data_IF_608697139390
#
_entry.id   IF_608697139390
#
_cell.length_a   1.000
_cell.length_b   1.000
_cell.length_c   1.000
_cell.angle_alpha   90.00
_cell.angle_beta   90.00
_cell.angle_gamma   90.00
#
_symmetry.space_group_name_H-M   'P 1'
#
loop_
_entity.id
_entity.type
_entity.pdbx_description
1 polymer ?
#
# COMPACT_ATOMS: atom_id res chain seq x y z
N UNK A 1 -9.94 -28.67 11.96
CA UNK A 1 -9.56 -30.27 11.61
C UNK A 1 -9.75 -30.88 13.08
N UNK A 2 -9.87 -31.93 13.42
CA UNK A 2 -10.51 -32.16 14.54
C UNK A 2 -9.43 -32.88 15.65
N UNK A 3 -8.70 -32.16 15.34
CA UNK A 3 -6.80 -31.97 15.83
C UNK A 3 -6.46 -30.86 16.96
N UNK A 4 -7.35 -30.09 16.74
CA UNK A 4 -7.16 -28.65 18.15
C UNK A 4 -6.75 -27.80 17.50
N UNK A 5 -6.33 -27.15 18.17
CA UNK A 5 -5.89 -25.16 17.77
C UNK A 5 -4.71 -25.00 17.44
N UNK A 6 -4.64 -24.38 16.28
CA UNK A 6 -3.30 -24.14 15.62
C UNK A 6 -3.62 -22.41 15.08
N UNK A 7 -2.64 -21.70 16.03
CA UNK A 7 -1.77 -20.48 15.87
C UNK A 7 -1.06 -20.08 15.24
N UNK A 8 -0.91 -19.22 14.14
CA UNK A 8 0.53 -18.55 13.18
C UNK A 8 0.52 -17.41 13.55
N UNK A 9 1.58 -16.75 13.80
CA UNK A 9 2.17 -15.06 13.72
C UNK A 9 3.32 -14.67 13.53
N UNK A 10 3.31 -13.64 12.25
CA UNK A 10 4.66 -13.11 11.76
C UNK A 10 4.67 -11.71 11.81
N UNK A 11 6.30 -11.48 11.57
CA UNK A 11 6.12 -9.85 11.72
C UNK A 11 7.15 -9.48 10.40
N UNK A 12 6.63 -8.64 9.61
CA UNK A 12 7.45 -7.61 8.48
C UNK A 12 7.82 -6.42 8.50
N UNK A 13 8.71 -5.85 8.64
CA UNK A 13 9.32 -4.50 8.69
C UNK A 13 9.88 -4.40 7.13
N UNK A 14 9.09 -3.06 6.52
CA UNK A 14 10.15 -3.00 4.86
C UNK A 14 9.99 -1.13 5.47
N UNK A 15 11.46 -1.19 5.06
CA UNK A 15 11.74 0.74 4.93
C UNK A 15 10.58 1.39 3.95
N UNK A 16 10.32 2.15 3.55
CA UNK A 16 9.32 3.31 2.99
C UNK A 16 10.48 3.76 1.80
N UNK A 17 10.67 3.55 0.80
CA UNK A 17 11.30 4.64 -0.25
C UNK A 17 10.89 6.69 0.39
N UNK A 18 11.82 7.25 0.18
CA UNK A 18 11.59 8.55 0.59
C UNK A 18 10.66 9.09 -0.20
N UNK A 19 10.06 9.12 -1.08
CA UNK A 19 9.58 9.50 -2.01
C UNK A 19 7.66 8.95 -2.28
N UNK A 20 7.20 8.19 -1.25
CA UNK A 20 6.65 7.59 -1.22
C UNK A 20 5.24 8.60 -0.20
N UNK A 21 3.91 9.06 -0.45
CA UNK A 21 3.39 9.61 0.31
C UNK A 21 2.95 8.46 1.22
N UNK A 22 3.30 8.98 2.47
CA UNK A 22 2.60 7.94 3.46
C UNK A 22 0.99 8.50 4.14
N UNK A 23 0.44 9.76 3.88
CA UNK A 23 -1.01 10.19 4.18
C UNK A 23 -1.89 9.11 3.38
N UNK A 24 -1.47 8.51 1.94
CA UNK A 24 -2.39 8.02 0.76
C UNK A 24 -2.14 6.65 0.99
N UNK A 25 -1.85 5.81 2.45
CA UNK A 25 -1.06 4.26 2.06
C UNK A 25 -2.53 3.44 1.90
N UNK A 26 -2.12 2.28 1.19
CA UNK A 26 -3.27 1.38 1.35
C UNK A 26 -2.95 0.22 1.28
N UNK A 27 -4.30 -0.62 1.88
CA UNK A 27 -3.40 -2.12 2.15
C UNK A 27 -5.18 -2.79 1.51
N UNK A 28 -4.92 -3.87 1.21
CA UNK A 28 -6.08 -4.97 1.18
C UNK A 28 -5.50 -6.26 0.95
N UNK A 29 -6.63 -7.18 1.22
CA UNK A 29 -6.21 -8.56 1.44
C UNK A 29 -7.34 -9.08 0.16
N UNK A 30 -6.07 -9.86 -0.81
CA UNK A 30 -7.16 -11.09 -1.87
C UNK A 30 -7.68 -11.72 -1.50
N UNK A 31 -8.71 -12.71 -2.41
CA UNK A 31 -9.37 -13.64 -2.08
C UNK A 31 -8.44 -14.74 -1.80
N UNK A 32 -7.35 -14.93 -2.82
CA UNK A 32 -6.41 -15.97 -2.74
C UNK A 32 -5.66 -15.73 -1.07
N UNK A 33 -5.30 -15.04 -0.33
CA UNK A 33 -4.55 -14.28 0.97
C UNK A 33 -3.45 -13.85 0.56
N UNK A 34 -3.10 -13.02 -0.62
CA UNK A 34 -2.18 -12.04 -0.75
C UNK A 34 -2.25 -10.60 -0.27
N UNK A 35 -1.54 -10.21 0.85
CA UNK A 35 -1.76 -9.12 1.48
C UNK A 35 -1.26 -8.02 0.39
N UNK A 36 -1.58 -7.23 -0.47
CA UNK A 36 -0.95 -6.04 -1.15
C UNK A 36 -0.86 -4.68 0.01
N UNK A 37 0.13 -3.68 -0.30
CA UNK A 37 0.34 -3.11 0.51
C UNK A 37 0.72 -1.99 -0.28
N UNK A 38 0.17 -0.50 -0.71
CA UNK A 38 0.69 0.05 -1.73
C UNK A 38 0.76 1.68 -0.93
N UNK A 39 1.57 2.36 -1.35
CA UNK A 39 1.32 3.94 -1.17
C UNK A 39 2.22 4.79 -2.78
N UNK A 40 1.23 5.71 -3.23
CA UNK A 40 1.26 6.36 -4.46
C UNK A 40 2.67 7.48 -4.70
N UNK A 41 3.91 7.86 -5.05
CA UNK A 41 4.53 8.25 -5.42
C UNK A 41 4.23 10.09 -5.17
N UNK A 42 4.68 10.93 -4.49
CA UNK A 42 4.75 12.11 -4.27
C UNK A 42 5.03 12.80 -5.45
N UNK A 43 4.08 13.28 -6.04
CA UNK A 43 3.96 13.83 -7.69
C UNK A 43 5.09 15.19 -7.35
N UNK A 44 6.63 14.69 -7.96
CA UNK A 44 7.12 15.74 -8.37
C UNK A 44 6.29 16.55 -9.58
N UNK A 45 6.33 18.04 -9.70
CA UNK A 45 5.23 18.82 -10.92
C UNK A 45 6.21 18.51 -12.27
N UNK A 46 6.62 17.43 -12.55
CA UNK A 46 7.97 17.36 -13.56
C UNK A 46 6.74 16.53 -14.52
N UNK A 47 5.86 15.70 -14.54
CA UNK A 47 4.60 14.81 -15.24
C UNK A 47 3.53 15.07 -15.08
N UNK A 48 3.23 16.28 -14.93
CA UNK A 48 1.94 17.28 -15.08
C UNK A 48 1.13 18.03 -16.28
N UNK A 49 2.35 17.49 -17.34
CA UNK A 49 2.20 18.28 -18.29
C UNK A 49 0.26 17.86 -19.31
N UNK A 50 -0.37 17.22 -18.62
CA UNK A 50 -1.58 16.81 -19.33
C UNK A 50 -2.79 16.77 -17.95
N UNK A 51 -2.73 17.14 -17.13
CA UNK A 51 -3.82 17.15 -16.15
C UNK A 51 -4.50 18.48 -16.08
N UNK A 52 -6.03 17.97 -16.80
CA UNK A 52 -7.04 19.13 -16.89
C UNK A 52 -7.67 19.90 -15.08
N UNK A 53 -6.94 20.92 -15.44
CA UNK A 53 -7.13 21.88 -14.09
C UNK A 53 -7.95 21.14 -13.25
N UNK A 54 -7.77 21.04 -12.18
CA UNK A 54 -8.90 20.71 -10.76
C UNK A 54 -8.74 21.81 -10.32
N UNK A 55 -10.44 21.75 -10.74
CA UNK A 55 -11.16 23.15 -9.94
C UNK A 55 -11.85 22.47 -8.69
N UNK A 56 -10.75 23.47 -7.34
CA UNK A 56 -11.53 23.18 -6.01
C UNK A 56 -12.93 22.86 -5.83
#
# INVERSE_FOLDING_TARGET
DDHGYISREFHRRYRLPSNVDQSALSCSLSADGMLTFCGPKIQTGLDATHAEAAIP
#
